data_IF_016649802219
#
_entry.id   IF_016649802219
#
_cell.length_a   1.000
_cell.length_b   1.000
_cell.length_c   1.000
_cell.angle_alpha   90.00
_cell.angle_beta   90.00
_cell.angle_gamma   90.00
#
_symmetry.space_group_name_H-M   'P 1'
#
loop_
_entity.id
_entity.type
_entity.pdbx_description
1 polymer ?
#
# COMPACT_ATOMS: atom_id res chain seq x y z
N UNK A 1 8.47 -46.86 -34.54
CA UNK A 1 7.31 -46.41 -33.61
C UNK A 1 7.35 -46.54 -32.67
N UNK A 2 7.12 -45.49 -31.19
CA UNK A 2 7.72 -43.88 -31.49
C UNK A 2 9.02 -44.40 -30.15
N UNK A 3 9.63 -43.67 -30.09
CA UNK A 3 10.69 -43.00 -29.09
C UNK A 3 9.66 -42.30 -28.21
N UNK A 4 9.50 -42.98 -27.00
CA UNK A 4 8.34 -42.11 -26.13
C UNK A 4 9.04 -40.84 -25.43
N UNK A 5 8.37 -40.05 -25.56
CA UNK A 5 8.87 -38.42 -24.86
C UNK A 5 8.39 -39.03 -23.80
N UNK A 6 10.22 -38.72 -22.78
CA UNK A 6 9.96 -38.36 -21.70
C UNK A 6 9.97 -36.83 -21.76
N UNK A 7 8.47 -36.52 -21.14
CA UNK A 7 8.95 -34.91 -20.72
C UNK A 7 8.84 -34.41 -19.79
N UNK A 8 10.42 -33.63 -20.26
CA UNK A 8 11.50 -33.60 -18.66
C UNK A 8 9.97 -32.49 -18.35
N UNK A 9 9.15 -32.29 -17.23
CA UNK A 9 8.40 -31.41 -16.74
C UNK A 9 9.05 -31.05 -15.56
N UNK A 10 10.31 -30.34 -15.54
CA UNK A 10 10.79 -29.97 -14.56
C UNK A 10 10.12 -28.81 -14.19
N UNK A 11 9.68 -28.36 -13.01
CA UNK A 11 9.23 -27.35 -11.67
C UNK A 11 10.05 -26.04 -12.48
N UNK A 12 11.47 -26.61 -12.66
CA UNK A 12 12.86 -26.06 -12.79
C UNK A 12 12.68 -24.60 -14.29
N UNK A 13 12.07 -25.27 -14.99
CA UNK A 13 11.71 -24.90 -16.50
C UNK A 13 10.71 -23.73 -16.93
N UNK A 14 9.50 -24.43 -15.85
CA UNK A 14 8.35 -23.76 -15.76
C UNK A 14 8.66 -22.47 -14.78
N UNK A 15 9.66 -22.38 -13.74
CA UNK A 15 9.56 -21.69 -12.86
C UNK A 15 11.07 -21.23 -12.70
N UNK A 16 11.93 -20.24 -13.36
CA UNK A 16 13.41 -20.18 -13.11
C UNK A 16 13.37 -18.77 -12.26
N UNK A 17 12.51 -18.66 -11.52
CA UNK A 17 12.54 -18.05 -10.48
C UNK A 17 13.05 -18.52 -9.13
N UNK A 18 12.94 -19.97 -9.07
CA UNK A 18 13.18 -20.79 -7.92
C UNK A 18 14.69 -20.63 -7.62
N UNK A 19 16.23 -20.42 -8.54
CA UNK A 19 17.51 -20.02 -8.00
C UNK A 19 17.84 -18.56 -7.83
N UNK A 20 16.73 -17.58 -7.99
CA UNK A 20 17.07 -16.52 -7.82
C UNK A 20 16.05 -16.41 -6.10
N UNK A 21 15.26 -16.92 -5.72
CA UNK A 21 14.64 -17.28 -4.22
C UNK A 21 16.48 -16.99 -3.04
N UNK A 22 16.37 -16.16 -1.99
CA UNK A 22 16.91 -15.79 -1.31
C UNK A 22 16.36 -16.09 0.29
N UNK A 23 16.93 -16.01 1.38
CA UNK A 23 16.09 -15.92 2.64
C UNK A 23 15.27 -14.71 2.81
N UNK A 24 16.09 -13.47 2.22
CA UNK A 24 15.31 -12.23 2.38
C UNK A 24 13.59 -11.90 1.98
N UNK A 25 14.01 -12.90 0.38
CA UNK A 25 12.56 -12.67 -0.55
C UNK A 25 11.67 -13.74 0.21
N UNK A 26 12.10 -14.85 0.28
CA UNK A 26 11.25 -15.41 1.19
C UNK A 26 10.39 -15.20 2.40
N UNK A 27 11.07 -13.95 2.98
CA UNK A 27 10.60 -13.35 4.29
C UNK A 27 9.43 -12.27 4.17
N UNK A 28 9.98 -11.29 2.89
CA UNK A 28 9.15 -9.93 2.38
C UNK A 28 8.03 -11.16 2.05
N UNK A 29 8.35 -12.16 0.77
CA UNK A 29 6.40 -12.45 0.22
C UNK A 29 5.72 -13.24 1.05
N UNK A 30 6.85 -13.90 2.25
CA UNK A 30 5.92 -14.35 3.27
C UNK A 30 4.88 -12.95 4.08
N UNK A 31 5.69 -12.03 4.25
CA UNK A 31 4.71 -11.20 5.05
C UNK A 31 3.98 -10.45 3.99
N UNK A 32 4.31 -10.51 2.87
CA UNK A 32 3.15 -9.21 2.00
C UNK A 32 1.67 -10.83 1.89
N UNK A 33 2.13 -11.71 1.70
CA UNK A 33 0.79 -12.97 1.95
C UNK A 33 -0.20 -12.68 2.92
N UNK A 34 0.69 -12.83 4.19
CA UNK A 34 0.10 -12.78 5.65
C UNK A 34 -0.65 -11.49 6.03
N UNK A 35 0.06 -10.28 5.41
CA UNK A 35 -0.67 -9.12 5.96
C UNK A 35 -1.75 -8.57 5.24
N UNK A 36 -1.19 -8.92 3.87
CA UNK A 36 -2.18 -8.03 2.07
C UNK A 36 -3.36 -9.11 1.74
N UNK A 37 -2.46 -10.26 2.11
CA UNK A 37 -3.62 -11.54 1.63
C UNK A 37 -4.72 -12.26 3.05
N UNK A 38 -4.24 -11.72 4.06
CA UNK A 38 -5.59 -12.03 5.44
C UNK A 38 -5.15 -13.64 5.55
N UNK A 39 -3.99 -14.42 5.16
CA UNK A 39 -4.06 -15.57 4.96
C UNK A 39 -4.46 -16.52 6.60
N UNK A 40 -3.63 -16.08 7.59
CA UNK A 40 -4.04 -16.35 8.70
C UNK A 40 -5.08 -16.30 9.43
N UNK A 41 -5.89 -15.37 8.94
CA UNK A 41 -7.03 -15.10 9.59
C UNK A 41 -8.18 -15.59 8.79
N UNK A 42 -7.93 -16.12 7.58
CA UNK A 42 -8.87 -16.99 7.02
C UNK A 42 -8.95 -18.34 6.66
N UNK A 43 -7.78 -19.40 7.70
CA UNK A 43 -7.40 -20.58 7.87
C UNK A 43 -7.28 -20.80 9.18
N UNK A 44 -8.39 -21.63 9.74
CA UNK A 44 -8.32 -21.38 11.37
C UNK A 44 -7.54 -22.76 11.91
N UNK A 45 -6.80 -23.19 11.33
CA UNK A 45 -6.11 -24.24 11.90
C UNK A 45 -4.30 -23.67 12.04
N UNK A 46 -4.15 -22.00 11.41
CA UNK A 46 -2.72 -21.49 11.19
C UNK A 46 -2.82 -20.64 12.22
N UNK A 47 -4.24 -20.14 13.08
CA UNK A 47 -4.17 -19.15 13.92
C UNK A 47 -3.49 -19.38 15.45
N UNK A 48 -3.28 -20.76 16.02
CA UNK A 48 -3.01 -21.08 17.22
C UNK A 48 -1.44 -21.69 16.67
N UNK A 49 -1.12 -21.84 15.43
CA UNK A 49 0.55 -21.76 15.17
C UNK A 49 1.33 -20.49 15.27
N UNK A 50 0.52 -18.79 15.48
CA UNK A 50 0.99 -17.87 15.46
C UNK A 50 2.14 -17.57 14.70
N UNK A 51 1.86 -18.21 13.18
CA UNK A 51 2.85 -18.21 12.04
C UNK A 51 3.13 -16.37 11.93
N UNK A 52 2.02 -15.50 12.19
CA UNK A 52 2.95 -14.01 12.21
C UNK A 52 3.81 -13.41 12.60
N UNK A 53 3.50 -14.02 14.31
CA UNK A 53 4.40 -13.49 15.23
C UNK A 53 5.66 -14.17 14.93
N UNK A 54 5.73 -15.37 14.66
CA UNK A 54 7.47 -16.42 14.12
C UNK A 54 7.97 -15.83 13.11
N UNK A 55 7.28 -15.31 11.98
CA UNK A 55 8.19 -14.48 10.64
C UNK A 55 8.23 -13.11 10.92
N UNK A 56 7.00 -12.26 11.92
CA UNK A 56 7.93 -11.22 12.40
C UNK A 56 9.19 -11.00 13.27
N UNK A 57 9.79 -12.37 14.07
CA UNK A 57 10.16 -12.48 15.05
C UNK A 57 11.61 -12.61 13.93
N UNK A 58 11.70 -13.61 13.09
CA UNK A 58 12.86 -13.59 11.93
C UNK A 58 12.83 -12.60 10.86
N UNK A 59 11.95 -11.79 10.88
CA UNK A 59 12.22 -10.79 10.09
C UNK A 59 13.18 -9.13 10.55
N UNK A 60 12.69 -8.99 12.15
CA UNK A 60 13.14 -8.63 13.12
C UNK A 60 14.79 -8.95 12.83
N UNK A 61 14.73 -10.36 13.30
CA UNK A 61 16.17 -10.64 13.61
C UNK A 61 17.13 -10.58 12.00
N UNK A 62 16.78 -10.36 11.83
CA UNK A 62 17.55 -11.00 9.75
C UNK A 62 17.74 -9.27 9.72
N UNK A 63 16.58 -8.31 9.44
CA UNK A 63 17.27 -7.12 9.22
C UNK A 63 18.25 -6.59 10.19
N UNK A 64 18.34 -7.11 11.30
CA UNK A 64 18.99 -6.54 12.37
C UNK A 64 20.07 -6.86 12.35
N UNK A 65 20.72 -8.48 12.06
CA UNK A 65 21.67 -9.33 11.43
C UNK A 65 22.65 -8.84 9.70
N UNK A 66 21.23 -7.69 8.95
CA UNK A 66 21.81 -7.26 7.87
C UNK A 66 22.34 -5.64 8.32
N UNK A 67 21.64 -4.97 9.21
CA UNK A 67 22.48 -4.22 9.64
C UNK A 67 23.83 -3.98 10.54
N UNK A 68 23.81 -5.05 11.51
CA UNK A 68 25.42 -5.00 12.08
C UNK A 68 25.92 -5.60 11.20
N UNK A 69 25.58 -6.06 10.17
CA UNK A 69 26.78 -6.92 9.21
C UNK A 69 27.38 -5.59 8.23
N UNK A 70 26.71 -4.48 8.65
CA UNK A 70 26.99 -3.21 7.56
C UNK A 70 26.70 -3.93 6.56
N UNK A 71 26.30 -4.60 5.48
CA UNK A 71 25.00 -4.73 4.39
C UNK A 71 24.14 -3.84 4.20
N UNK A 72 23.50 -3.02 5.15
CA UNK A 72 22.51 -2.23 5.04
C UNK A 72 23.06 -0.65 5.80
N UNK A 73 22.88 0.32 5.42
CA UNK A 73 23.04 1.73 5.79
C UNK A 73 22.21 2.66 5.39
N UNK A 74 22.00 3.08 6.57
CA UNK A 74 20.40 4.57 6.20
C UNK A 74 20.99 5.41 5.53
N UNK A 75 22.23 6.01 5.25
CA UNK A 75 22.82 7.14 4.38
C UNK A 75 23.20 6.61 3.05
N UNK A 76 23.10 5.00 2.54
CA UNK A 76 22.98 4.39 1.42
C UNK A 76 21.95 5.13 0.04
N UNK A 77 20.75 5.70 0.14
CA UNK A 77 19.70 6.41 -0.45
C UNK A 77 19.04 6.91 0.30
N UNK A 78 18.48 8.17 -0.11
CA UNK A 78 17.87 9.39 0.26
C UNK A 78 16.58 8.38 0.71
N UNK A 79 15.95 8.04 0.10
CA UNK A 79 14.74 7.22 1.04
C UNK A 79 15.17 6.11 1.96
N UNK A 80 16.60 5.35 2.27
CA UNK A 80 16.89 5.20 3.22
C UNK A 80 16.72 6.05 4.27
N UNK A 81 17.28 7.42 4.31
CA UNK A 81 17.99 8.25 5.11
C UNK A 81 16.13 8.34 5.57
N UNK A 82 15.43 9.10 4.83
CA UNK A 82 14.61 9.38 5.45
C UNK A 82 13.23 8.76 5.85
N UNK A 83 13.62 7.69 5.19
CA UNK A 83 12.38 5.85 6.08
C UNK A 83 12.72 6.31 7.72
N UNK A 84 14.03 6.09 7.77
CA UNK A 84 14.96 6.19 9.15
C UNK A 84 15.05 7.08 9.68
N UNK A 85 14.73 8.60 9.30
CA UNK A 85 14.26 9.62 10.01
C UNK A 85 12.91 9.44 10.31
N UNK A 86 11.97 9.52 9.87
CA UNK A 86 10.48 8.77 9.98
C UNK A 86 10.37 7.98 10.99
N UNK A 87 10.67 6.77 11.14
CA UNK A 87 11.12 5.47 12.22
C UNK A 87 11.63 6.58 13.73
N UNK A 88 12.64 6.80 13.66
CA UNK A 88 13.21 7.55 14.75
C UNK A 88 12.33 8.85 15.19
N UNK A 89 11.83 9.51 14.22
CA UNK A 89 10.71 10.46 15.09
C UNK A 89 9.99 10.01 15.56
N UNK A 90 8.93 8.86 14.65
CA UNK A 90 7.61 8.37 15.53
C UNK A 90 8.43 7.38 16.76
N UNK A 91 9.55 6.71 16.90
CA UNK A 91 9.90 6.36 17.65
C UNK A 91 9.74 7.25 19.10
N UNK A 92 10.65 8.10 18.72
CA UNK A 92 11.59 8.89 20.06
C UNK A 92 10.06 9.51 20.16
N UNK A 93 8.89 10.25 19.44
CA UNK A 93 8.06 11.00 20.01
C UNK A 93 7.01 10.45 20.57
N UNK A 94 6.89 9.03 19.98
CA UNK A 94 5.34 8.38 20.24
C UNK A 94 6.01 8.03 22.14
N UNK A 95 7.58 7.67 22.46
CA UNK A 95 7.70 7.69 23.38
C UNK A 95 7.64 9.11 24.84
N UNK A 96 7.46 10.25 24.49
CA UNK A 96 7.64 11.29 24.83
C UNK A 96 5.80 11.87 24.95
N UNK A 97 5.13 11.61 24.17
CA UNK A 97 4.24 12.41 23.98
C UNK A 97 2.57 10.94 23.98
N UNK A 98 2.78 9.88 23.64
CA UNK A 98 1.63 8.95 23.41
C UNK A 98 0.74 8.68 24.95
N UNK A 99 -0.13 9.05 25.27
CA UNK A 99 -0.63 8.41 26.39
C UNK A 99 -1.22 7.22 26.54
N UNK A 100 -1.17 6.57 25.80
CA UNK A 100 -2.15 5.04 25.55
C UNK A 100 -1.23 4.13 24.96
N UNK A 101 -0.46 4.04 25.96
CA UNK A 101 0.63 2.84 25.94
C UNK A 101 0.51 1.46 24.75
N UNK A 102 -0.43 0.93 25.23
CA UNK A 102 -1.14 -0.21 24.38
C UNK A 102 -1.23 0.08 22.61
N UNK A 103 -2.07 0.94 22.43
CA UNK A 103 -1.89 1.76 21.10
C UNK A 103 -0.85 2.10 20.47
N UNK A 104 0.13 2.90 21.56
CA UNK A 104 1.55 3.03 21.40
C UNK A 104 2.48 1.64 20.75
N UNK A 105 2.25 0.79 21.56
CA UNK A 105 3.23 -0.53 21.47
C UNK A 105 2.94 -1.02 20.06
N UNK A 106 1.82 -1.47 19.92
CA UNK A 106 0.93 -1.85 18.69
C UNK A 106 1.67 -1.24 17.21
N UNK A 107 1.31 0.21 17.45
CA UNK A 107 1.74 0.88 16.48
C UNK A 107 3.47 1.32 16.32
N UNK A 108 4.62 1.03 17.08
CA UNK A 108 5.81 1.00 17.09
C UNK A 108 5.99 -0.37 16.79
N UNK A 109 5.53 -1.37 17.17
CA UNK A 109 5.89 -3.03 16.64
C UNK A 109 5.47 -3.05 14.88
N UNK A 110 4.35 -2.15 14.58
CA UNK A 110 3.98 -2.42 13.24
C UNK A 110 4.98 -1.41 12.46
N UNK A 111 5.60 -0.68 12.81
CA UNK A 111 6.48 0.27 12.32
C UNK A 111 8.04 -0.28 12.35
N UNK A 112 8.21 -1.27 13.12
CA UNK A 112 9.57 -2.10 13.25
C UNK A 112 9.68 -3.11 12.36
N UNK A 113 8.40 -3.60 12.32
CA UNK A 113 8.62 -5.14 11.00
C UNK A 113 8.67 -4.09 9.44
N UNK A 114 7.96 -2.81 9.25
CA UNK A 114 7.77 -2.33 8.07
C UNK A 114 9.18 -1.74 7.97
N UNK A 115 9.86 -1.20 8.58
CA UNK A 115 11.30 -0.67 8.62
C UNK A 115 12.21 -1.91 8.42
N UNK A 116 11.95 -3.37 9.27
CA UNK A 116 12.89 -4.39 8.96
C UNK A 116 12.34 -4.76 7.62
N UNK A 117 11.04 -5.07 7.02
CA UNK A 117 11.40 -5.63 5.49
C UNK A 117 12.05 -4.64 4.36
N UNK A 118 11.79 -3.31 5.13
CA UNK A 118 12.36 -2.27 3.91
C UNK A 118 13.80 -2.76 4.01
N UNK A 119 14.57 -3.11 5.19
CA UNK A 119 16.09 -3.09 5.24
C UNK A 119 16.03 -4.51 4.50
N UNK A 120 15.56 -5.34 4.50
CA UNK A 120 16.13 -6.40 3.78
C UNK A 120 15.16 -6.50 2.79
N UNK A 121 14.25 -6.10 2.16
CA UNK A 121 14.33 -5.86 0.44
C UNK A 121 15.26 -4.87 0.04
N UNK A 122 15.77 -4.00 0.67
CA UNK A 122 16.91 -3.35 0.17
C UNK A 122 18.28 -3.94 -0.01
N UNK A 123 18.42 -5.04 0.58
CA UNK A 123 19.85 -5.45 0.48
C UNK A 123 19.59 -6.82 -0.17
N UNK A 124 18.65 -7.41 -0.41
CA UNK A 124 18.05 -8.59 -0.59
C UNK A 124 17.48 -8.81 -1.64
N UNK A 125 16.76 -8.10 -2.71
CA UNK A 125 16.32 -7.83 -4.25
C UNK A 125 17.48 -6.98 -4.83
N UNK A 126 18.18 -7.57 -5.76
CA UNK A 126 19.56 -7.70 -6.72
C UNK A 126 18.73 -7.66 -7.81
N UNK A 127 17.82 -8.66 -8.60
CA UNK A 127 18.18 -8.33 -10.42
C UNK A 127 16.23 -8.36 -10.55
N UNK A 128 15.87 -8.93 -11.48
CA UNK A 128 14.95 -8.42 -12.38
C UNK A 128 14.16 -9.67 -11.71
N UNK A 129 14.23 -11.01 -11.72
CA UNK A 129 13.52 -11.72 -11.68
C UNK A 129 13.04 -11.97 -10.43
N UNK A 130 14.32 -11.33 -8.63
CA UNK A 130 13.58 -10.83 -7.49
C UNK A 130 12.85 -9.82 -7.37
N UNK A 131 12.68 -9.28 -8.22
CA UNK A 131 11.84 -7.68 -7.73
C UNK A 131 10.33 -8.45 -8.84
N UNK A 132 10.15 -9.29 -10.03
CA UNK A 132 9.16 -9.75 -10.57
C UNK A 132 8.48 -10.67 -9.94
N UNK A 133 9.24 -11.67 -8.88
CA UNK A 133 8.87 -12.49 -7.69
C UNK A 133 7.92 -11.90 -6.54
N UNK A 134 8.59 -10.31 -6.15
CA UNK A 134 8.18 -9.74 -5.33
C UNK A 134 6.73 -9.18 -5.53
N UNK A 135 6.83 -8.53 -6.79
CA UNK A 135 5.56 -8.09 -7.50
C UNK A 135 4.95 -9.47 -7.61
N UNK A 136 4.51 -10.13 -8.21
CA UNK A 136 3.75 -11.17 -8.59
C UNK A 136 3.34 -12.16 -6.75
N UNK A 137 3.93 -12.20 -6.08
CA UNK A 137 3.08 -12.51 -4.67
C UNK A 137 3.04 -11.44 -3.98
N UNK A 138 2.75 -10.18 -4.38
CA UNK A 138 2.15 -9.30 -3.68
C UNK A 138 0.82 -9.19 -4.69
N UNK A 139 0.80 -9.12 -6.30
CA UNK A 139 -0.83 -9.58 -6.67
C UNK A 139 -0.99 -10.74 -6.54
N UNK A 140 -0.85 -11.80 -6.15
CA UNK A 140 -1.11 -12.93 -5.50
C UNK A 140 -1.82 -12.93 -4.33
N UNK A 141 -1.07 -12.03 -3.43
CA UNK A 141 -1.64 -12.14 -1.83
C UNK A 141 -2.78 -11.17 -2.54
N UNK A 142 -2.94 -9.87 -2.87
CA UNK A 142 -3.87 -9.30 -3.15
C UNK A 142 -5.19 -9.87 -4.04
N UNK A 143 -4.97 -10.78 -4.78
CA UNK A 143 -5.65 -11.94 -5.32
C UNK A 143 -6.63 -13.07 -4.49
N UNK A 144 -6.00 -13.54 -3.42
CA UNK A 144 -6.06 -14.07 -2.54
C UNK A 144 -7.02 -13.21 -1.33
N UNK A 145 -6.86 -12.25 -1.26
CA UNK A 145 -7.72 -11.56 -0.59
C UNK A 145 -9.01 -11.39 -0.97
N UNK A 146 -8.95 -10.77 -2.25
CA UNK A 146 -9.71 -10.09 -3.40
C UNK A 146 -11.03 -11.50 -3.07
N UNK A 147 -10.86 -13.29 -3.89
CA UNK A 147 -11.77 -14.12 -3.90
C UNK A 147 -12.12 -13.97 -2.34
N UNK A 148 -11.80 -14.06 -1.14
CA UNK A 148 -12.25 -14.00 0.16
C UNK A 148 -13.63 -12.92 -0.15
N UNK A 149 -12.92 -11.64 -0.07
CA UNK A 149 -13.49 -10.47 0.14
C UNK A 149 -14.84 -10.57 -0.59
N UNK A 150 -14.64 -10.90 -2.37
CA UNK A 150 -16.08 -11.24 -2.41
C UNK A 150 -16.86 -12.30 -2.32
N UNK A 151 -16.21 -13.01 -1.69
CA UNK A 151 -17.36 -14.27 -1.54
C UNK A 151 -18.27 -13.87 0.12
N UNK A 152 -17.40 -12.99 1.06
CA UNK A 152 -17.98 -12.20 2.11
C UNK A 152 -18.64 -11.22 1.69
N UNK A 153 -18.84 -10.27 0.78
CA UNK A 153 -20.05 -9.46 0.35
C UNK A 153 -19.30 -7.97 0.17
N UNK A 154 -17.94 -7.94 -0.07
CA UNK A 154 -17.09 -7.14 -0.20
C UNK A 154 -15.93 -6.91 0.78
N UNK A 155 -15.26 -7.21 1.89
CA UNK A 155 -14.49 -6.94 2.38
C UNK A 155 -14.99 -8.87 3.27
N UNK A 156 -13.42 -8.83 3.98
CA UNK A 156 -12.68 -9.32 4.69
C UNK A 156 -13.14 -9.51 6.93
N UNK A 157 -14.21 -9.99 7.03
CA UNK A 157 -14.22 -9.87 8.49
C UNK A 157 -13.52 -10.37 9.75
N UNK A 158 -12.64 -11.31 9.66
CA UNK A 158 -11.96 -11.60 10.32
C UNK A 158 -9.99 -10.60 10.34
N UNK A 159 -10.21 -9.83 9.32
CA UNK A 159 -8.74 -9.60 8.59
C UNK A 159 -8.58 -8.35 10.00
N UNK A 160 -7.04 -8.29 9.76
CA UNK A 160 -7.42 -6.91 11.01
C UNK A 160 -6.77 -5.44 9.77
N UNK A 161 -6.96 -5.67 8.77
CA UNK A 161 -7.01 -4.74 7.78
C UNK A 161 -7.50 -4.35 6.74
N UNK A 162 -8.92 -5.56 6.60
CA UNK A 162 -9.45 -5.55 5.62
C UNK A 162 -11.11 -5.67 5.73
N UNK A 163 -11.52 -5.31 6.93
CA UNK A 163 -12.36 -5.53 7.44
C UNK A 163 -13.54 -4.18 7.30
N UNK A 164 -12.73 -3.30 6.57
CA UNK A 164 -13.77 -1.45 6.07
C UNK A 164 -13.33 -1.74 4.71
N UNK A 165 -14.93 -1.33 4.20
CA UNK A 165 -14.82 -1.21 2.68
C UNK A 165 -13.58 0.18 2.17
N UNK A 166 -13.18 0.98 2.97
CA UNK A 166 -12.05 1.96 2.54
C UNK A 166 -10.90 1.07 2.52
N UNK A 167 -10.77 0.42 3.19
CA UNK A 167 -9.00 -0.41 3.65
C UNK A 167 -9.09 -1.00 2.37
N UNK A 168 -10.41 -2.36 2.33
CA UNK A 168 -9.73 -3.41 1.21
C UNK A 168 -10.08 -2.80 -0.25
N UNK A 169 -10.80 -1.40 -0.30
CA UNK A 169 -10.32 -0.64 -2.03
C UNK A 169 -9.36 -0.27 -1.95
N UNK A 170 -8.77 0.06 -0.65
CA UNK A 170 -7.42 0.86 -1.05
C UNK A 170 -6.61 0.02 -1.46
N UNK A 171 -6.44 -1.30 -0.39
CA UNK A 171 -5.36 -2.78 -1.02
C UNK A 171 -5.73 -2.85 -2.65
N UNK A 172 -7.19 -2.86 -3.28
CA UNK A 172 -6.82 -3.38 -4.33
C UNK A 172 -6.37 -2.08 -5.69
N UNK A 173 -6.85 -0.96 -5.31
CA UNK A 173 -6.36 0.23 -6.00
C UNK A 173 -4.78 0.08 -6.10
N UNK A 174 -4.08 -0.38 -4.80
CA UNK A 174 -2.61 0.08 -5.10
C UNK A 174 -2.18 -1.19 -5.71
N UNK A 175 -3.04 -2.34 -6.40
CA UNK A 175 -2.52 -3.43 -7.10
C UNK A 175 -2.84 -3.12 -8.68
N UNK A 176 -4.10 -2.17 -9.05
CA UNK A 176 -4.10 -2.14 -10.53
C UNK A 176 -3.23 -1.90 -10.93
N UNK A 177 -2.07 -0.66 -10.54
CA UNK A 177 -1.60 -0.53 -11.63
C UNK A 177 -0.21 -1.34 -12.02
N UNK A 178 0.40 -1.73 -11.12
CA UNK A 178 0.94 -3.39 -11.12
C UNK A 178 -0.01 -4.18 -12.30
N UNK A 179 -0.95 -4.20 -12.25
CA UNK A 179 -1.67 -5.50 -13.06
C UNK A 179 -1.81 -5.01 -14.44
N UNK A 180 -2.13 -3.83 -14.51
CA UNK A 180 -2.26 -2.73 -16.05
C UNK A 180 -1.34 -2.42 -16.38
N UNK A 181 0.05 -2.20 -15.63
CA UNK A 181 1.48 -2.18 -16.54
C UNK A 181 2.21 -3.15 -17.07
N UNK A 182 2.20 -4.49 -16.09
CA UNK A 182 2.39 -5.71 -16.25
C UNK A 182 1.48 -5.92 -18.03
N UNK A 183 0.49 -5.72 -17.65
CA UNK A 183 -0.50 -6.41 -18.59
C UNK A 183 -0.21 -5.71 -20.47
N UNK A 184 0.03 -4.39 -20.16
CA UNK A 184 0.63 -3.46 -21.51
C UNK A 184 2.12 -3.71 -21.90
N UNK A 185 3.07 -4.11 -20.57
CA UNK A 185 4.67 -4.62 -21.16
C UNK A 185 4.43 -5.90 -21.59
N UNK A 186 3.83 -7.23 -21.53
CA UNK A 186 3.90 -8.80 -21.51
C UNK A 186 3.72 -8.78 -22.90
N UNK A 187 4.61 -9.43 -23.84
CA UNK A 187 3.77 -10.05 -24.98
C UNK A 187 3.26 -11.32 -24.78
N UNK A 188 3.62 -12.57 -23.91
CA UNK A 188 3.01 -13.56 -23.64
C UNK A 188 1.67 -13.71 -23.23
N UNK A 189 0.90 -14.72 -24.15
CA UNK A 189 -1.12 -14.45 -24.20
C UNK A 189 -1.12 -14.61 -23.42
N UNK A 190 -0.76 -15.99 -22.59
CA UNK A 190 -1.22 -16.34 -20.80
C UNK A 190 -0.77 -15.12 -19.74
N UNK A 191 -0.21 -14.90 -19.61
CA UNK A 191 0.59 -13.33 -18.76
C UNK A 191 -0.22 -12.76 -18.92
N UNK A 192 -1.08 -11.63 -20.45
CA UNK A 192 -2.20 -11.21 -20.59
C UNK A 192 -3.28 -11.38 -19.90
N UNK A 193 -3.69 -12.38 -20.23
CA UNK A 193 -5.31 -13.15 -19.70
C UNK A 193 -4.97 -13.24 -18.22
N UNK A 194 -3.54 -13.62 -17.86
CA UNK A 194 -3.75 -13.51 -16.20
C UNK A 194 -4.10 -12.05 -15.29
N UNK A 195 -3.36 -11.10 -16.00
CA UNK A 195 -3.40 -9.80 -15.47
C UNK A 195 -4.84 -9.13 -16.06
N UNK A 196 -5.97 -9.47 -17.07
CA UNK A 196 -6.75 -8.48 -17.21
C UNK A 196 -7.62 -9.59 -16.73
N UNK A 197 -7.51 -10.87 -16.17
CA UNK A 197 -8.09 -11.40 -15.02
C UNK A 197 -8.03 -11.01 -13.43
N UNK A 198 -6.79 -10.72 -13.58
CA UNK A 198 -6.77 -9.41 -12.11
C UNK A 198 -7.61 -8.44 -11.99
N UNK A 199 -7.56 -7.49 -12.48
CA UNK A 199 -7.96 -6.52 -13.30
C UNK A 199 -9.21 -6.51 -12.85
N UNK A 200 -10.30 -7.54 -13.42
CA UNK A 200 -11.28 -7.97 -13.38
C UNK A 200 -11.82 -8.35 -12.23
N UNK A 201 -11.23 -9.04 -11.42
CA UNK A 201 -11.45 -9.56 -9.87
C UNK A 201 -11.22 -8.43 -9.02
N UNK A 202 -10.51 -7.32 -9.15
CA UNK A 202 -9.88 -6.05 -8.27
C UNK A 202 -11.16 -5.14 -8.95
N UNK A 203 -11.43 -5.04 -9.65
CA UNK A 203 -12.47 -3.82 -10.08
C UNK A 203 -13.95 -4.48 -9.77
N UNK A 204 -14.32 -6.04 -9.52
CA UNK A 204 -15.18 -6.47 -8.93
C UNK A 204 -15.10 -6.17 -7.57
N UNK A 205 -14.46 -6.72 -6.67
CA UNK A 205 -14.16 -6.21 -5.32
C UNK A 205 -14.55 -4.75 -5.06
N UNK A 206 -13.75 -3.97 -6.12
CA UNK A 206 -14.30 -2.13 -5.41
C UNK A 206 -15.44 -2.19 -4.93
N UNK A 207 -16.61 -2.50 -6.39
CA UNK A 207 -17.62 -2.65 -6.86
C UNK A 207 -18.52 -3.26 -5.46
N UNK A 208 -18.23 -4.17 -5.23
CA UNK A 208 -18.83 -4.68 -3.95
C UNK A 208 -18.50 -4.13 -2.67
N UNK A 209 -17.39 -3.53 -2.55
CA UNK A 209 -16.92 -3.24 -1.65
C UNK A 209 -18.23 -1.84 -0.99
N UNK A 210 -18.74 -1.43 -1.94
CA UNK A 210 -18.97 -0.02 -1.94
C UNK A 210 -18.60 1.24 -1.24
N UNK A 211 -17.70 1.41 -1.06
CA UNK A 211 -16.51 2.31 -1.09
C UNK A 211 -16.41 3.37 -1.67
N UNK A 212 -17.04 4.75 -1.36
CA UNK A 212 -16.42 6.28 -1.73
C UNK A 212 -15.67 6.37 -1.89
N UNK A 213 -14.81 6.34 -1.31
CA UNK A 213 -13.12 6.93 -1.15
C UNK A 213 -12.63 5.73 -2.23
N UNK A 214 -13.21 4.41 -1.85
CA UNK A 214 -12.63 3.87 -2.79
C UNK A 214 -12.66 3.74 -4.50
N UNK A 215 -14.06 4.62 -4.93
CA UNK A 215 -14.08 4.88 -6.44
C UNK A 215 -13.52 6.12 -6.65
N UNK A 216 -13.44 7.19 -5.98
CA UNK A 216 -12.99 8.35 -6.24
C UNK A 216 -10.94 7.96 -6.38
N UNK A 217 -10.25 7.00 -5.73
CA UNK A 217 -9.46 6.73 -5.59
C UNK A 217 -9.56 5.62 -6.83
N UNK A 218 -9.88 4.95 -7.26
CA UNK A 218 -10.12 4.44 -8.66
C UNK A 218 -10.16 4.92 -10.01
N UNK A 219 -11.09 6.21 -9.59
CA UNK A 219 -11.13 7.80 -10.46
C UNK A 219 -9.65 7.89 -10.89
N UNK A 220 -9.00 8.16 -9.93
CA UNK A 220 -7.65 9.29 -9.98
C UNK A 220 -6.65 7.78 -10.24
N UNK A 221 -6.49 6.47 -9.61
CA UNK A 221 -5.39 5.65 -10.38
C UNK A 221 -5.95 5.73 -11.69
N UNK A 222 -7.13 5.00 -12.60
CA UNK A 222 -7.79 5.09 -13.80
C UNK A 222 -6.48 6.13 -14.59
N UNK A 223 -6.86 7.39 -14.14
CA UNK A 223 -6.64 8.43 -14.68
C UNK A 223 -4.74 8.80 -14.84
N UNK A 224 -4.40 8.44 -13.66
CA UNK A 224 -2.80 8.61 -13.94
C UNK A 224 -1.93 7.31 -14.59
N UNK A 225 -2.85 6.02 -14.73
CA UNK A 225 -2.66 4.85 -15.38
C UNK A 225 -2.93 5.69 -16.80
N UNK A 226 -3.66 6.37 -17.12
CA UNK A 226 -3.56 7.04 -18.79
C UNK A 226 -2.80 7.89 -19.00
N UNK A 227 -2.69 9.02 -17.88
CA UNK A 227 -1.31 9.75 -18.56
C UNK A 227 0.24 9.15 -18.30
N UNK A 228 0.22 8.08 -18.00
CA UNK A 228 1.59 7.49 -17.27
C UNK A 228 2.44 7.02 -18.59
N UNK A 229 1.47 6.45 -19.66
CA UNK A 229 1.41 5.31 -20.91
C UNK A 229 1.96 6.48 -21.77
N UNK A 230 3.07 5.74 -22.89
CA UNK A 230 3.27 6.48 -24.11
C UNK A 230 1.78 6.14 -25.42
N UNK A 231 1.60 4.89 -24.91
CA UNK A 231 0.34 4.95 -25.74
C UNK A 231 -1.07 4.96 -25.30
N UNK A 232 -1.16 6.40 -25.37
CA UNK A 232 -2.42 6.99 -24.61
C UNK A 232 -3.62 6.62 -25.29
N UNK A 233 -3.62 6.16 -26.57
CA UNK A 233 -5.19 6.36 -27.24
C UNK A 233 -5.44 4.67 -26.80
N UNK A 234 -4.75 3.29 -26.94
CA UNK A 234 -4.46 1.95 -26.42
C UNK A 234 -5.02 2.17 -24.84
N UNK A 235 -4.54 2.90 -24.42
CA UNK A 235 -4.85 3.28 -22.15
C UNK A 235 -6.32 3.41 -22.42
N UNK A 236 -6.76 4.41 -22.91
CA UNK A 236 -7.91 5.25 -22.76
C UNK A 236 -9.01 4.24 -23.57
N UNK A 237 -8.91 3.62 -24.51
CA UNK A 237 -9.43 2.36 -24.58
C UNK A 237 -10.14 1.80 -23.98
N UNK A 238 -8.94 0.98 -22.97
CA UNK A 238 -9.47 0.13 -22.01
C UNK A 238 -9.87 0.52 -21.17
N UNK A 239 -9.27 1.41 -20.67
CA UNK A 239 -9.97 2.13 -19.58
C UNK A 239 -11.41 2.38 -19.86
N UNK A 240 -11.96 3.34 -21.07
CA UNK A 240 -13.44 3.48 -21.24
C UNK A 240 -13.96 2.22 -21.11
N UNK A 241 -13.48 0.90 -21.56
CA UNK A 241 -13.83 -0.27 -21.78
C UNK A 241 -14.40 -0.96 -20.70
N UNK A 242 -13.29 -0.90 -19.69
CA UNK A 242 -13.50 -1.14 -17.97
C UNK A 242 -14.45 0.07 -17.34
N UNK A 243 -14.70 0.85 -17.73
CA UNK A 243 -16.23 2.08 -17.10
C UNK A 243 -17.05 1.47 -17.94
N UNK A 244 -17.66 1.41 -18.82
CA UNK A 244 -18.29 1.10 -19.58
C UNK A 244 -18.89 -0.45 -18.55
N UNK A 245 -18.40 -1.59 -18.48
CA UNK A 245 -18.30 -2.87 -17.74
C UNK A 245 -18.94 -2.26 -16.54
N UNK A 246 -18.14 -1.68 -15.77
CA UNK A 246 -18.49 -1.11 -14.60
C UNK A 246 -19.76 -0.86 -14.53
N UNK A 247 -20.24 0.50 -15.91
CA UNK A 247 -21.43 1.03 -16.02
C UNK A 247 -22.97 -0.05 -16.39
N UNK A 248 -22.29 -0.89 -16.98
CA UNK A 248 -23.19 -2.08 -16.95
C UNK A 248 -23.68 -2.95 -15.83
N UNK A 249 -22.58 -3.51 -15.13
CA UNK A 249 -22.67 -4.92 -14.41
C UNK A 249 -22.82 -3.75 -13.37
N UNK A 250 -22.63 -2.96 -12.29
CA UNK A 250 -22.35 -2.48 -11.41
C UNK A 250 -23.78 -2.13 -10.69
N UNK A 251 -24.12 -2.67 -9.69
CA UNK A 251 -25.30 -2.88 -8.75
C UNK A 251 -25.77 -1.34 -8.57
N UNK A 252 -26.98 -0.79 -8.89
CA UNK A 252 -27.64 0.46 -8.26
C UNK A 252 -26.82 0.79 -7.16
N UNK A 253 -26.90 0.13 -6.12
CA UNK A 253 -26.70 0.58 -4.54
C UNK A 253 -24.81 1.41 -4.88
N UNK A 254 -24.31 0.95 -5.81
CA UNK A 254 -22.70 1.29 -5.49
C UNK A 254 -23.11 2.69 -6.63
N UNK A 255 -23.88 2.65 -7.77
CA UNK A 255 -23.42 4.13 -8.21
C UNK A 255 -24.98 5.12 -6.42
N UNK A 256 -25.74 4.82 -6.14
CA UNK A 256 -26.27 5.72 -4.93
C UNK A 256 -25.43 6.23 -4.18
N UNK A 257 -24.17 4.91 -3.38
CA UNK A 257 -23.25 5.49 -2.62
C UNK A 257 -22.20 6.61 -3.38
N UNK A 258 -21.87 6.37 -4.56
CA UNK A 258 -21.59 7.57 -5.88
C UNK A 258 -21.65 8.61 -5.40
N UNK A 259 -23.40 8.50 -5.73
CA UNK A 259 -24.26 9.91 -5.85
C UNK A 259 -24.25 10.69 -4.76
N UNK A 260 -24.43 10.03 -3.34
CA UNK A 260 -23.68 10.31 -1.81
C UNK A 260 -23.09 10.99 -2.38
N UNK A 261 -21.77 11.30 -2.35
CA UNK A 261 -20.92 12.04 -2.35
C UNK A 261 -21.45 13.31 -2.97
N UNK A 262 -22.04 13.65 -3.34
CA UNK A 262 -22.48 15.02 -3.95
C UNK A 262 -23.65 15.77 -3.22
N UNK A 263 -24.27 14.51 -1.97
CA UNK A 263 -25.32 15.00 -1.40
C UNK A 263 -24.84 15.77 -0.11
N UNK A 264 -23.48 15.32 0.19
CA UNK A 264 -22.88 16.00 0.96
C UNK A 264 -22.97 15.34 2.65
N UNK A 265 -22.83 16.36 3.74
CA UNK A 265 -22.81 15.73 5.39
C UNK A 265 -24.34 15.42 5.74
N UNK A 266 -25.26 15.37 5.19
CA UNK A 266 -26.69 14.60 5.44
C UNK A 266 -26.80 13.51 5.55
N UNK A 267 -25.33 12.55 5.34
CA UNK A 267 -25.26 11.07 5.91
C UNK A 267 -24.70 11.10 6.94
N UNK A 268 -24.61 9.50 7.84
CA UNK A 268 -24.46 9.91 8.70
C UNK A 268 -22.82 9.33 8.77
N UNK A 269 -21.99 8.76 7.68
CA UNK A 269 -20.92 8.39 7.70
C UNK A 269 -20.28 9.49 6.99
N UNK A 270 -20.37 10.35 6.58
CA UNK A 270 -20.05 11.55 5.90
C UNK A 270 -19.58 12.99 6.86
N UNK A 271 -20.87 12.56 7.71
CA UNK A 271 -21.01 13.97 8.83
C UNK A 271 -19.86 13.22 9.70
N UNK A 272 -19.59 12.08 10.20
CA UNK A 272 -18.86 11.57 11.40
C UNK A 272 -17.29 12.11 10.94
N UNK A 273 -17.32 11.77 9.85
CA UNK A 273 -15.57 12.19 8.69
C UNK A 273 -15.13 13.58 9.10
N UNK A 274 -16.40 14.28 8.64
CA UNK A 274 -16.38 16.15 7.98
C UNK A 274 -16.16 16.40 9.61
N UNK A 275 -16.51 15.56 10.92
CA UNK A 275 -17.18 16.26 12.35
C UNK A 275 -15.68 15.91 12.77
N UNK A 276 -14.79 14.97 12.39
CA UNK A 276 -13.70 14.34 13.32
C UNK A 276 -12.39 15.00 12.78
N UNK A 277 -12.86 15.85 10.93
CA UNK A 277 -11.65 16.78 10.67
C UNK A 277 -12.06 17.78 11.36
N UNK A 278 -12.92 18.35 11.42
CA UNK A 278 -12.83 19.64 12.51
C UNK A 278 -12.30 19.69 13.38
N UNK A 279 -12.34 18.83 14.55
CA UNK A 279 -11.77 18.53 16.16
C UNK A 279 -10.18 18.06 16.20
N UNK A 280 -9.88 17.33 14.53
CA UNK A 280 -8.34 17.47 14.33
C UNK A 280 -7.66 19.13 13.75
N UNK A 281 -8.28 19.67 13.27
CA UNK A 281 -8.16 21.22 13.14
C UNK A 281 -8.02 22.17 14.19
N UNK A 282 -9.12 22.33 15.04
CA UNK A 282 -8.86 22.27 16.10
C UNK A 282 -7.69 21.86 16.80
N UNK A 283 -7.29 20.51 16.88
CA UNK A 283 -6.11 20.42 17.93
C UNK A 283 -4.83 20.92 17.15
N UNK A 284 -4.76 21.01 15.82
CA UNK A 284 -3.78 21.60 15.18
C UNK A 284 -3.64 22.98 15.51
N UNK A 285 -4.94 23.58 15.77
CA UNK A 285 -4.33 24.85 15.82
C UNK A 285 -3.93 25.57 17.35
N UNK A 286 -4.24 24.27 18.16
CA UNK A 286 -4.27 24.33 19.39
C UNK A 286 -2.55 24.17 19.52
N UNK A 287 -2.24 23.29 18.52
CA UNK A 287 -0.50 22.65 18.83
C UNK A 287 -0.10 22.45 17.75
N UNK A 288 0.35 23.59 16.79
CA UNK A 288 0.86 23.69 15.68
C UNK A 288 1.84 22.92 14.63
N UNK A 289 2.53 22.83 15.74
CA UNK A 289 4.60 22.45 15.73
C UNK A 289 4.43 20.78 15.77
N UNK A 290 3.96 20.64 16.68
CA UNK A 290 4.58 19.01 17.67
C UNK A 290 3.08 17.94 17.03
N UNK A 291 2.19 18.98 16.98
CA UNK A 291 0.80 18.36 17.34
C UNK A 291 0.01 17.79 18.72
N UNK A 292 -0.95 16.77 19.05
CA UNK A 292 -1.25 16.59 20.51
C UNK A 292 -0.81 15.33 20.82
N UNK A 293 0.78 14.75 20.19
CA UNK A 293 1.35 13.99 20.10
C UNK A 293 0.94 12.94 19.38
N UNK A 294 1.89 11.68 19.04
CA UNK A 294 1.58 10.15 17.92
C UNK A 294 0.89 9.70 18.82
N UNK A 295 -0.20 9.25 18.20
CA UNK A 295 -1.05 7.95 18.81
C UNK A 295 -2.05 8.51 19.35
N UNK A 296 -2.31 9.95 19.59
CA UNK A 296 -3.02 10.51 20.48
C UNK A 296 -4.04 10.68 19.98
N UNK A 297 -4.62 11.18 18.92
CA UNK A 297 -5.86 11.22 18.27
C UNK A 297 -7.15 10.89 18.62
N UNK A 298 -7.41 9.56 19.19
CA UNK A 298 -8.32 9.08 19.35
C UNK A 298 -8.43 9.46 21.14
N UNK A 299 -7.53 10.04 21.58
CA UNK A 299 -7.40 10.31 23.60
C UNK A 299 -7.61 11.88 23.56
N UNK A 300 -7.43 12.60 22.09
CA UNK A 300 -7.62 13.99 22.10
C UNK A 300 -9.29 14.24 21.81
N UNK A 301 -9.52 12.83 20.86
CA UNK A 301 -11.19 13.36 20.20
C UNK A 301 -12.19 13.63 21.74
N UNK A 302 -12.21 12.70 22.42
CA UNK A 302 -13.20 13.04 23.83
C UNK A 302 -13.30 14.20 24.29
N UNK A 303 -11.59 15.04 24.31
CA UNK A 303 -12.48 16.27 25.64
C UNK A 303 -12.70 17.52 24.12
N UNK A 304 -12.02 17.44 23.34
CA UNK A 304 -12.40 18.56 21.74
C UNK A 304 -14.00 18.20 21.54
N UNK A 305 -14.37 16.81 21.52
CA UNK A 305 -15.85 16.50 21.54
C UNK A 305 -16.64 17.20 22.41
N UNK A 306 -16.54 17.37 23.97
CA UNK A 306 -16.85 17.23 25.19
C UNK A 306 -16.82 19.22 25.26
N UNK A 307 -15.66 19.74 24.84
CA UNK A 307 -15.47 21.17 25.47
C UNK A 307 -16.07 22.06 23.82
N UNK A 308 -16.06 21.64 22.56
CA UNK A 308 -16.30 22.30 21.39
C UNK A 308 -17.92 22.00 21.08
N UNK A 309 -18.81 20.84 21.34
CA UNK A 309 -19.87 20.46 21.16
C UNK A 309 -20.63 20.96 20.05
N UNK A 310 -19.86 20.92 18.47
CA UNK A 310 -19.98 21.98 17.72
C UNK A 310 -21.47 21.52 16.93
N UNK A 311 -22.70 22.14 17.74
CA UNK A 311 -23.87 22.94 17.55
C UNK A 311 -24.24 21.16 17.94
N UNK A 312 -25.08 20.78 19.04
CA UNK A 312 -25.24 19.42 19.74
C UNK A 312 -26.53 19.19 19.02
N UNK A 313 -27.30 19.70 18.16
CA UNK A 313 -28.45 19.55 17.68
C UNK A 313 -29.14 18.73 16.44
N UNK A 314 -27.75 18.76 15.29
CA UNK A 314 -27.79 17.71 14.67
C UNK A 314 -27.28 16.32 14.37
N UNK A 315 -26.93 15.96 15.88
CA UNK A 315 -25.80 14.89 15.65
C UNK A 315 -26.45 13.49 16.02
N UNK A 316 -25.77 12.25 15.54
CA UNK A 316 -26.51 10.98 15.93
C UNK A 316 -26.68 11.01 17.48
N UNK A 317 -27.67 10.04 18.15
CA UNK A 317 -27.56 10.36 19.50
C UNK A 317 -26.01 9.40 20.35
N UNK A 318 -25.16 9.50 19.96
CA UNK A 318 -24.43 8.43 19.98
C UNK A 318 -23.09 9.37 21.19
N UNK A 319 -22.85 8.28 22.84
CA UNK A 319 -21.98 8.83 23.22
C UNK A 319 -20.75 9.28 23.08
N UNK A 320 -21.04 11.01 24.12
CA UNK A 320 -19.61 11.47 23.29
C UNK A 320 -18.06 10.98 23.61
N UNK A 321 -18.41 10.42 24.76
CA UNK A 321 -17.08 9.54 25.25
C UNK A 321 -16.51 8.44 24.37
N UNK A 322 -17.13 7.81 23.56
CA UNK A 322 -16.20 6.88 23.06
C UNK A 322 -15.14 7.33 21.71
N UNK A 323 -14.31 7.22 22.14
CA UNK A 323 -13.05 7.63 21.21
C UNK A 323 -13.48 7.21 19.71
N UNK A 324 -12.83 7.93 18.90
CA UNK A 324 -12.55 7.93 17.66
C UNK A 324 -11.33 8.22 16.74
N UNK A 325 -11.15 7.75 15.26
CA UNK A 325 -10.66 7.89 14.53
C UNK A 325 -10.78 9.55 13.67
N UNK A 326 -9.77 10.08 13.12
CA UNK A 326 -10.37 11.30 12.09
C UNK A 326 -10.90 10.34 10.77
N UNK A 327 -10.94 9.57 10.43
CA UNK A 327 -11.18 8.78 9.33
C UNK A 327 -10.45 9.37 8.06
N UNK A 328 -9.14 10.15 8.06
CA UNK A 328 -8.66 10.46 7.38
C UNK A 328 -7.08 10.70 7.22
N UNK A 329 -6.39 9.75 6.86
CA UNK A 329 -5.08 9.74 7.53
C UNK A 329 -4.00 11.06 7.54
N UNK A 330 -4.14 11.75 6.14
CA UNK A 330 -3.67 13.30 6.48
C UNK A 330 -3.94 14.10 7.52
N UNK A 331 -5.04 14.28 7.86
CA UNK A 331 -6.12 14.94 8.79
C UNK A 331 -5.52 14.68 10.27
N UNK A 332 -5.30 13.37 10.37
CA UNK A 332 -5.66 12.52 11.46
C UNK A 332 -2.94 12.83 11.92
N UNK A 333 -2.65 12.70 10.72
CA UNK A 333 -1.61 13.07 11.09
C UNK A 333 -1.08 14.50 11.66
N UNK A 334 -1.63 15.07 10.53
CA UNK A 334 -1.11 16.78 10.76
C UNK A 334 -2.28 17.11 12.45
N UNK A 335 -2.93 16.31 12.54
CA UNK A 335 -3.19 16.95 14.31
C UNK A 335 -2.19 16.11 15.38
N UNK A 336 -1.92 14.86 15.06
CA UNK A 336 -0.90 14.12 15.82
C UNK A 336 0.14 14.75 16.07
N UNK A 337 0.81 15.19 14.72
CA UNK A 337 2.33 15.42 14.36
C UNK A 337 2.64 16.70 14.25
N UNK A 338 2.06 17.33 13.75
CA UNK A 338 2.28 19.26 13.39
C UNK A 338 2.85 19.16 12.24
N UNK A 339 3.05 20.65 12.25
CA UNK A 339 4.17 20.71 10.70
C UNK A 339 5.43 20.23 10.89
N UNK A 340 6.06 19.76 11.62
CA UNK A 340 7.37 18.81 11.50
C UNK A 340 6.94 17.68 11.45
N UNK A 341 6.19 16.48 12.01
CA UNK A 341 6.05 14.93 11.74
C UNK A 341 5.55 15.65 9.77
N UNK A 342 4.97 16.12 9.98
CA UNK A 342 4.72 16.93 8.13
C UNK A 342 5.88 16.83 7.79
N UNK A 343 6.70 17.66 8.02
CA UNK A 343 7.66 18.30 7.24
C UNK A 343 8.19 16.61 7.12
N UNK A 344 8.98 15.92 8.31
CA UNK A 344 9.29 14.35 8.16
C UNK A 344 8.68 13.69 7.14
N UNK A 345 7.42 13.33 6.89
CA UNK A 345 7.07 12.82 5.81
C UNK A 345 6.63 13.23 3.95
N UNK A 346 7.01 14.61 4.63
CA UNK A 346 7.48 15.18 3.05
C UNK A 346 8.94 14.87 2.85
N UNK A 347 9.44 14.72 3.19
CA UNK A 347 11.10 14.33 2.62
C UNK A 347 10.99 13.06 2.45
N UNK A 348 9.89 11.95 3.04
CA UNK A 348 9.77 10.46 2.47
C UNK A 348 9.22 11.02 0.69
N UNK A 349 8.10 11.14 0.81
CA UNK A 349 7.91 11.94 -0.54
C UNK A 349 8.55 12.87 -1.76
N UNK A 350 9.48 13.26 -1.26
CA UNK A 350 10.37 13.91 -2.08
C UNK A 350 11.57 12.75 -2.29
N UNK A 351 11.94 11.83 -2.01
CA UNK A 351 12.72 11.07 -1.60
C UNK A 351 12.33 10.02 -3.16
N UNK A 352 10.76 9.36 -2.85
CA UNK A 352 10.34 8.94 -3.23
C UNK A 352 10.19 9.10 -4.89
N UNK A 353 9.90 10.38 -5.10
CA UNK A 353 9.42 11.28 -6.34
C UNK A 353 10.90 11.25 -6.67
N UNK A 354 11.98 11.50 -5.92
CA UNK A 354 13.34 11.81 -6.48
C UNK A 354 13.83 10.00 -7.46
N UNK A 355 13.74 9.25 -6.90
CA UNK A 355 13.71 7.82 -7.39
C UNK A 355 13.11 7.60 -8.34
N UNK A 356 11.36 8.11 -8.49
CA UNK A 356 10.57 7.87 -9.56
C UNK A 356 11.32 8.66 -10.36
N UNK A 357 11.48 9.78 -10.25
CA UNK A 357 12.30 10.86 -11.85
C UNK A 357 13.45 10.42 -12.51
N UNK A 358 14.71 9.94 -11.03
CA UNK A 358 15.92 9.29 -12.21
C UNK A 358 15.82 8.20 -12.53
N UNK A 359 14.78 7.08 -12.40
CA UNK A 359 14.34 6.28 -13.08
C UNK A 359 14.12 6.64 -14.40
N UNK A 360 12.59 7.14 -14.01
CA UNK A 360 11.83 7.50 -15.15
C UNK A 360 12.79 7.99 -16.53
N UNK A 361 14.11 8.90 -16.18
CA UNK A 361 14.34 9.75 -16.80
C UNK A 361 15.52 8.70 -17.90
N UNK A 362 16.53 7.85 -16.92
CA UNK A 362 17.22 7.15 -17.08
C UNK A 362 16.88 6.09 -18.03
N UNK A 363 15.49 5.03 -18.18
CA UNK A 363 14.81 4.23 -18.52
C UNK A 363 13.55 4.75 -19.93
N UNK A 364 13.94 5.98 -20.38
CA UNK A 364 12.86 7.01 -20.96
C UNK A 364 13.01 6.17 -22.67
N UNK A 365 14.35 5.99 -22.86
CA UNK A 365 14.67 5.06 -24.19
C UNK A 365 15.55 4.03 -24.49
N UNK A 366 15.44 3.44 -23.61
CA UNK A 366 15.98 2.27 -23.69
C UNK A 366 15.03 0.83 -23.53
N UNK A 367 15.35 -0.02 -25.10
CA UNK A 367 14.77 -1.01 -25.32
C UNK A 367 14.66 -2.27 -24.98
N UNK A 368 15.48 -2.25 -23.96
CA UNK A 368 16.03 -3.64 -23.01
C UNK A 368 14.93 -4.00 -22.60
N UNK A 369 14.01 -5.26 -22.64
CA UNK A 369 13.02 -5.95 -21.80
C UNK A 369 13.36 -5.90 -20.15
N UNK A 370 14.54 -5.68 -19.57
CA UNK A 370 14.48 -5.82 -17.94
C UNK A 370 14.50 -4.00 -17.19
N UNK A 371 14.68 -3.24 -18.15
CA UNK A 371 14.76 -1.53 -18.24
C UNK A 371 13.20 -1.43 -18.57
N UNK A 372 12.74 -1.65 -19.38
CA UNK A 372 10.66 -1.51 -19.49
C UNK A 372 10.21 -1.95 -18.17
N UNK A 373 10.76 -3.33 -17.72
CA UNK A 373 10.05 -3.77 -16.61
C UNK A 373 10.24 -3.28 -15.28
N UNK A 374 11.74 -2.47 -15.34
CA UNK A 374 12.20 -1.18 -14.33
C UNK A 374 10.87 -0.05 -14.03
N UNK A 375 10.95 0.23 -15.57
CA UNK A 375 10.16 1.52 -16.13
C UNK A 375 8.78 1.06 -15.31
N UNK A 376 7.88 0.23 -15.86
CA UNK A 376 6.72 -0.35 -15.64
C UNK A 376 6.42 -0.53 -14.00
N UNK A 377 7.32 -1.19 -13.37
CA UNK A 377 7.15 -1.18 -11.90
C UNK A 377 7.07 0.16 -11.52
N UNK A 378 8.44 1.32 -12.00
CA UNK A 378 8.13 2.36 -11.38
C UNK A 378 7.12 3.55 -11.04
N UNK A 379 6.83 3.17 -12.84
CA UNK A 379 5.23 3.84 -12.75
C UNK A 379 4.09 3.18 -11.79
N UNK A 380 3.65 2.06 -12.02
CA UNK A 380 2.87 1.66 -11.44
C UNK A 380 2.82 1.84 -9.75
N UNK A 381 4.23 1.98 -9.18
CA UNK A 381 4.59 2.21 -7.74
C UNK A 381 4.23 3.59 -7.81
N UNK A 382 4.67 4.49 -8.33
CA UNK A 382 3.76 6.02 -8.36
C UNK A 382 2.51 6.34 -8.16
N UNK A 383 1.55 5.54 -9.38
CA UNK A 383 0.04 5.55 -9.53
C UNK A 383 -0.59 4.66 -8.40
N UNK A 384 0.16 3.93 -7.78
CA UNK A 384 -0.36 3.25 -7.03
C UNK A 384 -0.50 4.17 -5.58
N UNK A 385 0.53 4.79 -5.24
CA UNK A 385 0.81 5.92 -3.57
C UNK A 385 -0.07 7.05 -4.60
N UNK A 386 -0.59 7.74 -5.08
CA UNK A 386 -1.16 8.47 -5.58
C UNK A 386 -2.75 7.71 -5.61
N UNK A 387 -3.08 6.62 -6.05
CA UNK A 387 -4.44 6.09 -5.65
C UNK A 387 -4.43 5.89 -3.78
N UNK A 388 -3.56 5.34 -3.17
CA UNK A 388 -3.17 4.69 -1.48
C UNK A 388 -3.97 6.33 -1.32
N UNK A 389 -3.38 7.76 -1.37
CA UNK A 389 -3.30 8.69 -0.97
C UNK A 389 -4.41 9.48 -1.11
N UNK A 390 -5.15 9.37 -2.33
CA UNK A 390 -7.13 9.47 -2.60
C UNK A 390 -7.37 8.63 -1.80
N UNK A 391 -7.64 7.58 -1.75
CA UNK A 391 -8.55 7.02 -0.30
C UNK A 391 -8.52 7.00 0.54
N UNK A 392 -7.04 7.13 0.91
CA UNK A 392 -6.63 7.33 2.48
C UNK A 392 -7.09 8.83 2.92
N UNK A 393 -7.69 9.87 2.07
CA UNK A 393 -8.18 10.69 2.56
C UNK A 393 -9.51 10.55 3.18
N UNK A 394 -10.16 9.49 2.87
CA UNK A 394 -11.38 8.66 3.60
C UNK A 394 -11.45 7.72 5.07
N UNK A 395 -10.32 7.28 5.07
CA UNK A 395 -9.70 6.46 6.29
C UNK A 395 -8.76 6.83 6.39
N UNK A 396 -7.90 6.52 7.87
CA UNK A 396 -6.97 6.65 8.78
C UNK A 396 -6.14 5.26 8.83
N UNK A 397 -5.14 4.98 7.73
CA UNK A 397 -4.43 3.77 7.53
C UNK A 397 -2.99 3.83 7.38
N UNK A 398 -2.51 5.18 8.11
CA UNK A 398 -1.00 5.49 7.92
C UNK A 398 -0.22 3.65 8.41
N UNK A 399 -0.67 3.45 9.48
CA UNK A 399 -0.10 2.29 9.78
C UNK A 399 -0.11 1.05 9.11
N UNK A 400 -1.20 1.13 8.27
CA UNK A 400 -1.81 -0.86 7.63
C UNK A 400 -0.56 -1.12 6.15
N UNK A 401 -0.54 -1.86 6.27
CA UNK A 401 0.66 -2.09 5.27
C UNK A 401 1.04 -1.75 3.99
N UNK A 402 -0.48 -1.18 3.58
CA UNK A 402 -0.90 -0.31 2.24
C UNK A 402 0.71 0.10 1.64
N UNK A 403 0.55 1.36 2.51
CA UNK A 403 2.00 2.95 1.97
C UNK A 403 3.34 1.78 2.51
N UNK A 404 3.22 1.51 2.88
CA UNK A 404 4.69 0.58 3.37
C UNK A 404 5.11 -0.50 2.57
N UNK A 405 4.22 -0.94 1.89
CA UNK A 405 4.62 -2.27 0.92
C UNK A 405 5.06 -0.97 -0.41
N UNK A 406 4.39 0.05 -0.55
CA UNK A 406 4.87 0.98 -1.72
C UNK A 406 6.21 1.43 -1.65
N UNK A 407 6.21 1.60 -0.16
CA UNK A 407 7.78 2.71 0.13
C UNK A 407 8.79 1.25 0.00
N UNK A 408 8.46 0.50 -0.27
CA UNK A 408 9.54 -0.70 -0.22
C UNK A 408 9.45 -1.03 -1.73
N UNK A 409 8.50 -0.69 -2.65
CA UNK A 409 8.52 -0.98 -3.90
C UNK A 409 9.15 -0.22 -4.70
N UNK A 410 9.69 0.99 -4.55
CA UNK A 410 10.13 2.24 -4.28
C UNK A 410 11.50 1.91 -4.62
N UNK A 411 11.74 1.29 -3.25
CA UNK A 411 13.27 0.85 -3.31
C UNK A 411 13.99 -0.53 -3.77
N UNK A 412 13.26 -1.07 -3.85
CA UNK A 412 13.29 -2.37 -4.46
C UNK A 412 13.90 -2.18 -6.16
N UNK A 413 13.30 -0.90 -6.67
CA UNK A 413 12.65 -0.99 -8.31
C UNK A 413 14.13 -0.05 -8.37
N UNK A 414 14.90 1.16 -7.42
CA UNK A 414 16.36 2.12 -7.73
C UNK A 414 17.29 0.85 -7.13
N UNK A 415 17.23 -0.13 -6.15
CA UNK A 415 18.12 -0.69 -6.29
C UNK A 415 18.30 -1.94 -7.69
N UNK A 416 17.60 -2.53 -8.06
CA UNK A 416 17.71 -3.23 -9.11
C UNK A 416 17.90 -2.88 -9.95
N UNK A 417 17.19 -1.20 -10.49
CA UNK A 417 17.76 -0.21 -11.49
C UNK A 417 19.20 -0.09 -11.68
N UNK A 418 19.68 0.32 -10.11
CA UNK A 418 21.03 0.25 -10.50
C UNK A 418 22.44 -0.63 -10.43
N UNK A 419 21.53 -1.83 -10.10
CA UNK A 419 22.38 -3.07 -10.42
C UNK A 419 22.55 -3.36 -11.77
N UNK A 420 21.32 -3.33 -12.49
CA UNK A 420 21.45 -3.66 -14.00
C UNK A 420 22.03 -2.44 -14.70
N UNK A 421 21.89 -1.06 -14.33
CA UNK A 421 22.59 0.01 -15.27
C UNK A 421 24.28 -0.18 -15.34
N UNK A 422 24.66 -0.31 -14.24
CA UNK A 422 26.28 -1.02 -13.65
C UNK A 422 26.56 -1.75 -14.73
N UNK A 423 25.70 -3.35 -14.35
CA UNK A 423 25.80 -4.61 -15.17
C UNK A 423 25.82 -4.24 -16.32
N UNK A 424 25.16 -3.04 -17.56
CA UNK A 424 24.99 -2.83 -18.69
C UNK A 424 26.41 -2.09 -19.02
N UNK A 425 26.45 -1.08 -18.30
CA UNK A 425 28.00 0.05 -18.41
C UNK A 425 29.07 -0.30 -18.20
N UNK A 426 29.27 -1.38 -17.48
CA UNK A 426 30.90 -2.13 -17.23
C UNK A 426 31.27 -0.98 -16.24
N UNK A 427 31.14 0.40 -15.77
CA UNK A 427 31.19 1.01 -14.83
C UNK A 427 30.80 0.44 -12.90
N UNK A 428 31.48 0.41 -12.25
CA UNK A 428 31.22 0.17 -11.11
C UNK A 428 31.10 1.34 -10.35
N UNK A 429 30.07 1.76 -9.47
CA UNK A 429 30.05 2.77 -8.62
C UNK A 429 31.29 3.28 -7.92
#
# INVERSE_FOLDING_TARGET
MPKGLKSNFSLKKLFPYLKSVNIGIFIICTHIFLDLGAFQQLVDFVVPLKIPFIVSVLTFLYALFLLFSGKFHPLKSKLSLSFTLFFLFVLLYSLLSSKDIQIRNEGLKLLLIYYSNFIIASCCVKNILQLSLVTDAFLLAVLHACYHGIRQGGLIWSSKWLGDENEISILVICAIPYAFMLFLLYKNRIRKILYILSIAIFLTLIIKANSRGGALALFATGFFCWTFIEKKIRALLIISIAGFVIFIFAPQRWFNEIQSIQQGTTESTAFDRTYGWKLAALMFKDYPICGVGMFNYPEFYVPYNLQYRLKADKYPKRDPHIKRVAHSTPIEWIAETGILGSLILSLMFLSIHSNWKNLHLSCKSDPYESIQYIKAHNNATIISMIGFWTGALFVSVLFWPFFWTLVLFNEMGNNVHSQTFIAKTGKGL
#
